data_IF_180282964614
#
_entry.id   IF_180282964614
#
_cell.length_a   1.000
_cell.length_b   1.000
_cell.length_c   1.000
_cell.angle_alpha   90.00
_cell.angle_beta   90.00
_cell.angle_gamma   90.00
#
_symmetry.space_group_name_H-M   'P 1'
#
loop_
_entity.id
_entity.type
_entity.pdbx_description
1 polymer ?
#
# COMPACT_ATOMS: atom_id res chain seq x y z
N UNK A 1 23.18 5.60 4.22
CA UNK A 1 21.40 5.11 4.74
C UNK A 1 20.49 6.46 5.24
N UNK A 2 19.95 6.29 4.17
CA UNK A 2 18.75 7.65 4.32
C UNK A 2 18.19 7.20 5.63
N UNK A 3 17.28 8.38 6.62
CA UNK A 3 16.72 8.37 7.77
C UNK A 3 15.66 7.35 8.12
N UNK A 4 15.29 6.20 7.34
CA UNK A 4 14.30 5.21 7.59
C UNK A 4 13.05 5.83 7.43
N UNK A 5 13.15 7.25 7.17
CA UNK A 5 11.50 7.92 7.26
C UNK A 5 11.37 7.95 5.70
N UNK A 6 9.99 7.61 5.32
CA UNK A 6 9.23 7.30 4.20
C UNK A 6 9.93 8.92 3.08
N UNK A 7 10.13 8.61 1.90
CA UNK A 7 10.33 9.56 0.69
C UNK A 7 9.26 9.04 -0.64
N UNK A 8 8.87 9.95 -1.21
CA UNK A 8 7.76 9.32 -2.18
C UNK A 8 8.65 9.80 -3.24
N UNK A 9 9.44 10.56 -3.41
CA UNK A 9 10.54 10.79 -4.38
C UNK A 9 10.88 10.06 -5.11
N UNK A 10 11.44 9.12 -4.17
CA UNK A 10 12.15 7.44 -4.07
C UNK A 10 11.45 6.98 -4.73
N UNK A 11 10.03 6.66 -4.70
CA UNK A 11 9.71 5.77 -5.35
C UNK A 11 8.29 6.14 -6.49
N UNK A 12 8.17 7.36 -6.37
CA UNK A 12 6.99 7.62 -7.21
C UNK A 12 7.21 7.00 -8.99
N UNK A 13 8.16 6.95 -9.05
CA UNK A 13 8.62 7.02 -10.57
C UNK A 13 8.48 5.45 -10.63
N UNK A 14 8.19 4.25 -9.93
CA UNK A 14 7.66 2.51 -10.01
C UNK A 14 6.88 2.65 -10.88
N UNK A 15 5.49 3.75 -10.42
CA UNK A 15 4.25 3.55 -11.04
C UNK A 15 3.93 4.31 -11.91
N UNK A 16 4.93 5.19 -12.76
CA UNK A 16 4.55 6.25 -13.66
C UNK A 16 3.35 5.20 -14.55
N UNK A 17 2.64 6.11 -15.33
CA UNK A 17 1.53 5.71 -15.88
C UNK A 17 2.40 5.26 -17.09
N UNK A 18 2.62 5.72 -17.92
CA UNK A 18 3.86 5.71 -18.57
C UNK A 18 4.62 4.67 -19.15
N UNK A 19 5.25 4.58 -17.74
CA UNK A 19 6.12 3.30 -17.52
C UNK A 19 5.01 1.70 -17.46
N UNK A 20 4.39 1.88 -16.33
CA UNK A 20 3.24 1.12 -16.49
C UNK A 20 2.14 0.72 -17.70
N UNK A 21 2.25 1.43 -18.69
CA UNK A 21 1.51 1.07 -20.04
C UNK A 21 2.47 0.27 -20.94
N UNK A 22 3.71 0.81 -20.75
CA UNK A 22 4.95 0.58 -21.70
C UNK A 22 5.03 -0.90 -21.29
N UNK A 23 4.89 -1.68 -19.86
CA UNK A 23 5.09 -2.90 -19.43
C UNK A 23 4.07 -3.73 -19.52
N UNK A 24 2.43 -3.09 -20.20
CA UNK A 24 1.57 -3.68 -20.43
C UNK A 24 0.65 -4.10 -18.40
N UNK A 25 1.12 -2.94 -17.79
CA UNK A 25 1.00 -3.51 -16.11
C UNK A 25 -0.47 -2.66 -16.13
N UNK A 26 -0.35 -1.54 -16.88
CA UNK A 26 -1.84 -0.87 -16.26
C UNK A 26 -2.35 -0.04 -17.84
N UNK A 27 -3.79 -0.53 -18.01
CA UNK A 27 -4.44 0.27 -19.10
C UNK A 27 -4.78 1.19 -19.33
N UNK A 28 -5.30 1.41 -17.56
CA UNK A 28 -5.85 3.06 -16.89
C UNK A 28 -4.99 4.06 -17.02
N UNK A 29 -5.49 5.61 -17.08
CA UNK A 29 -4.47 6.54 -16.99
C UNK A 29 -4.40 6.56 -15.21
N UNK A 30 -5.19 6.66 -14.52
CA UNK A 30 -5.61 5.83 -12.65
C UNK A 30 -4.23 4.74 -12.29
N UNK A 31 -3.27 4.37 -13.43
CA UNK A 31 -2.10 3.57 -13.11
C UNK A 31 -2.30 2.76 -12.28
N UNK A 32 -2.25 2.50 -11.24
CA UNK A 32 -2.39 1.55 -9.62
C UNK A 32 -3.56 1.96 -8.83
N UNK A 33 -4.09 3.12 -8.77
CA UNK A 33 -4.70 3.62 -8.17
C UNK A 33 -6.14 2.84 -8.81
N UNK A 34 -6.29 2.52 -9.79
CA UNK A 34 -7.52 1.88 -10.49
C UNK A 34 -7.85 0.55 -9.82
N UNK A 35 -6.96 -0.13 -8.92
CA UNK A 35 -7.25 -1.29 -8.57
C UNK A 35 -7.45 -1.56 -7.46
N UNK A 36 -8.74 -2.31 -6.84
CA UNK A 36 -8.68 -2.80 -5.80
C UNK A 36 -8.56 -2.23 -4.74
N UNK A 37 -7.46 -3.62 -5.03
CA UNK A 37 -5.96 -3.96 -4.20
C UNK A 37 -4.76 -3.33 -3.94
N UNK A 38 -3.60 -3.33 -3.23
CA UNK A 38 -2.30 -2.54 -3.93
C UNK A 38 -1.92 -3.55 -2.84
N UNK A 39 -0.93 -4.46 -3.08
CA UNK A 39 -0.52 -5.59 -2.65
C UNK A 39 1.27 -5.40 -2.50
N UNK A 40 1.59 -4.75 -1.73
CA UNK A 40 3.17 -4.65 -1.30
C UNK A 40 4.13 -5.83 0.03
N UNK A 41 4.98 -7.05 -0.52
CA UNK A 41 5.57 -7.46 -0.09
C UNK A 41 6.95 -6.84 0.82
N UNK A 42 6.99 -6.85 2.35
CA UNK A 42 7.71 -5.81 2.94
C UNK A 42 8.68 -7.08 3.31
N UNK A 43 9.93 -6.69 3.06
CA UNK A 43 11.35 -7.73 3.67
C UNK A 43 11.87 -6.56 4.50
N UNK A 44 11.31 -7.63 5.53
CA UNK A 44 12.34 -6.39 6.91
C UNK A 44 13.05 -7.03 7.56
N UNK A 45 14.55 -5.99 7.18
CA UNK A 45 15.93 -6.82 7.44
C UNK A 45 16.44 -8.07 6.95
N UNK A 46 15.73 -8.28 5.89
CA UNK A 46 16.24 -9.43 5.13
C UNK A 46 15.93 -10.82 6.05
N UNK A 47 15.07 -10.39 7.40
CA UNK A 47 14.80 -11.82 8.30
C UNK A 47 13.41 -12.05 8.28
N UNK A 48 12.69 -11.33 7.72
CA UNK A 48 11.50 -11.65 8.04
C UNK A 48 10.41 -10.68 7.35
N UNK A 49 9.29 -11.79 6.53
CA UNK A 49 8.67 -11.58 5.41
C UNK A 49 6.80 -10.87 5.90
N UNK A 50 7.22 -9.79 5.46
CA UNK A 50 5.17 -9.53 5.54
C UNK A 50 4.86 -8.88 4.92
N UNK A 51 3.46 -8.14 4.35
CA UNK A 51 2.65 -8.31 4.08
C UNK A 51 1.75 -7.32 4.11
N UNK A 52 1.71 -6.31 3.05
CA UNK A 52 0.81 -4.93 3.94
C UNK A 52 0.02 -4.91 2.14
N UNK A 53 -0.97 -4.25 2.71
CA UNK A 53 -2.20 -4.50 1.17
C UNK A 53 -3.59 -2.73 1.89
N UNK A 54 -3.01 -2.15 0.56
CA UNK A 54 -4.34 -1.39 0.76
C UNK A 54 -5.08 -1.75 -0.03
N UNK A 55 -6.73 -1.42 1.06
CA UNK A 55 -7.67 -1.89 0.50
C UNK A 55 -8.32 -0.93 -0.18
N UNK A 56 -8.36 -0.60 -1.21
CA UNK A 56 -8.94 1.16 -1.46
C UNK A 56 -10.35 0.87 -1.81
N UNK A 57 -11.01 -0.20 -1.93
CA UNK A 57 -12.86 -0.35 -2.21
C UNK A 57 -12.90 -0.04 -0.38
N UNK A 58 -12.57 -0.65 0.65
CA UNK A 58 -12.80 -0.41 2.24
C UNK A 58 -12.14 0.69 2.91
N UNK A 59 -11.55 1.33 1.79
CA UNK A 59 -10.51 2.75 2.58
C UNK A 59 -9.84 1.89 3.78
N UNK A 60 -8.91 0.92 3.64
CA UNK A 60 -8.68 0.26 4.81
C UNK A 60 -6.63 0.19 4.35
N UNK A 61 -5.95 -0.39 5.34
CA UNK A 61 -4.78 -0.92 5.44
C UNK A 61 -4.66 -2.13 6.28
N UNK A 62 -4.56 -3.26 5.45
CA UNK A 62 -4.27 -4.43 6.22
C UNK A 62 -2.68 -5.00 6.34
N UNK A 63 -2.28 -5.26 7.65
CA UNK A 63 -0.87 -5.84 7.78
C UNK A 63 -1.16 -7.11 8.21
N UNK A 64 -0.22 -7.81 7.15
CA UNK A 64 -0.72 -9.16 7.78
C UNK A 64 0.91 -10.10 7.96
N UNK A 65 1.27 -10.10 9.42
CA UNK A 65 2.25 -11.11 9.63
C UNK A 65 2.06 -12.23 10.28
N UNK A 66 2.55 -13.15 9.75
CA UNK A 66 2.50 -14.56 9.76
C UNK A 66 3.21 -15.08 11.14
N UNK A 67 3.66 -14.16 11.64
CA UNK A 67 4.59 -14.13 13.21
C UNK A 67 3.20 -13.38 14.66
N UNK A 68 2.51 -12.85 13.68
CA UNK A 68 1.38 -12.57 14.45
C UNK A 68 2.27 -10.68 14.98
N UNK A 69 3.14 -10.49 14.26
CA UNK A 69 3.96 -9.38 15.00
C UNK A 69 2.49 -7.91 14.54
N UNK A 70 2.93 -6.89 14.58
CA UNK A 70 2.15 -5.38 14.79
C UNK A 70 3.28 -4.77 14.29
N UNK A 71 3.18 -3.85 13.44
CA UNK A 71 4.25 -2.49 12.54
C UNK A 71 2.97 -1.52 12.44
N UNK A 72 2.62 -0.84 12.94
CA UNK A 72 1.88 0.41 12.27
C UNK A 72 2.33 1.20 11.52
N UNK A 73 3.84 1.49 11.90
CA UNK A 73 5.33 2.18 11.04
C UNK A 73 4.63 2.03 9.84
N UNK A 74 4.79 0.47 9.40
CA UNK A 74 4.63 -0.05 7.85
C UNK A 74 3.59 -0.08 7.11
N UNK A 75 2.36 0.50 8.23
CA UNK A 75 0.36 0.26 7.58
C UNK A 75 0.86 1.94 7.36
N UNK A 76 1.37 2.68 7.72
CA UNK A 76 1.28 4.32 8.10
C UNK A 76 1.84 4.48 6.91
N UNK A 77 3.08 4.19 6.71
CA UNK A 77 4.14 4.20 5.49
C UNK A 77 2.93 3.97 4.26
N UNK A 78 2.30 2.87 4.25
CA UNK A 78 1.64 2.44 2.92
C UNK A 78 0.28 3.46 2.65
N UNK A 79 -0.15 3.48 3.70
CA UNK A 79 -1.00 5.27 3.63
C UNK A 79 -0.66 6.24 3.55
N UNK A 80 0.56 6.91 3.84
CA UNK A 80 0.95 7.60 3.35
C UNK A 80 1.24 7.55 1.79
N UNK A 81 2.29 6.67 1.37
CA UNK A 81 1.95 6.46 0.20
C UNK A 81 0.92 6.15 -0.88
N UNK A 82 0.02 5.64 -0.60
CA UNK A 82 -1.48 5.69 -1.27
C UNK A 82 -1.91 7.52 -0.91
N UNK A 83 -1.64 8.23 -0.27
CA UNK A 83 -1.88 9.53 -0.21
C UNK A 83 -1.61 10.37 -1.67
N UNK A 84 0.38 10.22 -1.36
CA UNK A 84 1.22 10.85 -2.16
C UNK A 84 1.01 10.28 -3.64
N UNK A 85 0.61 9.25 -3.69
CA UNK A 85 0.45 8.63 -5.32
C UNK A 85 -0.95 9.21 -5.92
N UNK A 86 -2.07 9.39 -4.91
CA UNK A 86 -2.99 9.89 -5.22
C UNK A 86 -3.24 11.63 -5.72
N UNK A 87 -2.54 12.25 -4.55
CA UNK A 87 -2.38 13.68 -5.27
C UNK A 87 -1.23 13.53 -6.46
N UNK A 88 -0.15 12.57 -6.66
CA UNK A 88 0.77 13.10 -7.65
C UNK A 88 0.18 12.63 -9.08
N UNK A 89 -0.29 11.24 -8.58
CA UNK A 89 -1.14 10.97 -10.53
C UNK A 89 -2.45 11.26 -10.57
N UNK A 90 -3.28 11.59 -9.80
CA UNK A 90 -4.73 11.81 -9.95
C UNK A 90 -5.09 13.33 -9.59
N UNK A 91 -4.14 14.20 -9.13
CA UNK A 91 -4.75 15.39 -8.45
C UNK A 91 -5.72 15.63 -7.25
N UNK A 92 -5.47 14.35 -6.43
CA UNK A 92 -7.08 14.14 -6.01
C UNK A 92 -6.05 14.18 -4.11
N UNK A 93 -6.58 14.89 -3.38
CA UNK A 93 -6.44 14.83 -2.02
C UNK A 93 -7.60 13.48 -1.30
N UNK A 94 -6.74 12.37 -0.81
CA UNK A 94 -7.60 11.13 -0.41
C UNK A 94 -6.70 11.44 1.37
N UNK A 95 -7.52 11.18 2.01
CA UNK A 95 -7.80 11.53 3.59
C UNK A 95 -7.10 9.92 3.91
N UNK A 96 -6.17 9.10 4.14
CA UNK A 96 -5.50 8.21 4.53
C UNK A 96 -5.44 7.94 5.86
N UNK A 97 -5.38 9.17 6.66
CA UNK A 97 -4.99 9.33 8.25
C UNK A 97 -6.56 8.73 9.11
N UNK A 98 -7.50 8.72 8.57
CA UNK A 98 -8.80 7.99 8.59
C UNK A 98 -8.74 6.88 8.46
N UNK A 99 -8.01 6.03 7.95
CA UNK A 99 -8.61 4.84 7.30
C UNK A 99 -7.69 3.25 8.53
N UNK A 100 -8.93 2.36 9.06
CA UNK A 100 -8.45 1.73 9.79
C UNK A 100 -6.99 1.15 9.38
N UNK A 101 -6.37 0.65 10.18
CA UNK A 101 -5.05 -0.53 10.21
C UNK A 101 -6.05 -2.16 10.96
N UNK A 102 -5.88 -2.81 10.05
CA UNK A 102 -6.22 -4.12 10.57
C UNK A 102 -5.28 -5.07 10.58
N UNK A 103 -5.18 -5.87 11.52
CA UNK A 103 -4.28 -7.19 11.77
C UNK A 103 -4.84 -8.69 10.83
N UNK A 104 -3.42 -9.30 10.67
CA UNK A 104 -4.28 -10.69 10.34
C UNK A 104 -4.79 -11.33 11.37
N UNK A 105 -4.41 -10.86 12.62
CA UNK A 105 -5.38 -11.68 13.44
C UNK A 105 -7.18 -11.55 13.92
N UNK A 106 -7.04 -9.91 13.19
CA UNK A 106 -8.69 -9.21 13.27
C UNK A 106 -9.44 -9.49 11.89
N UNK A 107 -8.72 -10.66 11.22
CA UNK A 107 -9.36 -11.31 10.28
C UNK A 107 -10.42 -12.19 10.54
N UNK A 108 -10.50 -12.55 11.40
CA UNK A 108 -11.48 -13.95 11.55
C UNK A 108 -12.21 -14.28 10.78
N UNK A 109 -11.89 -15.03 10.10
CA UNK A 109 -13.11 -15.16 8.72
C UNK A 109 -14.70 -15.08 8.54
N UNK A 110 -14.71 -14.28 8.72
CA UNK A 110 -16.02 -13.69 7.53
C UNK A 110 -16.24 -14.20 6.05
N UNK A 111 -15.68 -15.35 5.70
CA UNK A 111 -15.98 -15.83 4.51
C UNK A 111 -17.18 -17.24 4.80
N UNK A 112 -18.32 -16.48 4.67
CA UNK A 112 -19.27 -17.30 4.89
C UNK A 112 -19.36 -18.66 3.68
N UNK A 113 -19.19 -20.08 4.20
CA UNK A 113 -19.13 -21.35 3.29
C UNK A 113 -20.87 -21.17 3.49
#
# INVERSE_FOLDING_TARGET
QDAGVFNYSNVGRWTAASRLRLAGQAKHEQGVLSCSLIVAPCNLNNVHWVLVVADLDRCRILYLDPMGGRRADIADTMAAWVRAEAFDKLQQWWDTTSWPSAHALQLSWQIGV
#
